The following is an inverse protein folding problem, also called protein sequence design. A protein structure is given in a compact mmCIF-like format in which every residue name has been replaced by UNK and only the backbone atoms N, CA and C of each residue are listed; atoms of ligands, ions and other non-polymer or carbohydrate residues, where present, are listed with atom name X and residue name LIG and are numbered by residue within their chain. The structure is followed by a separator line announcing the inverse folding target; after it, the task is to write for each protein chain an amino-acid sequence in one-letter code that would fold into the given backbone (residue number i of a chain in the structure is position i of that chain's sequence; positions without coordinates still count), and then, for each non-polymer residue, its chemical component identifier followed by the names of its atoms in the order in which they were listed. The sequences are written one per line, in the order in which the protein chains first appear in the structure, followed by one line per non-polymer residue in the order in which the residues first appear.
data_IF_426875254561
#
_entry.id   IF_426875254561
#
_cell.length_a   1.000
_cell.length_b   1.000
_cell.length_c   1.000
_cell.angle_alpha   90.00
_cell.angle_beta   90.00
_cell.angle_gamma   90.00
#
_symmetry.space_group_name_H-M   'P 1'
#
loop_
_entity.id
_entity.type
_entity.pdbx_description
1 polymer ?
#
# COMPACT_ATOMS: atom_id res chain seq x y z
N UNK A 1 -14.93 2.34 22.91
CA UNK A 1 -13.74 3.24 23.36
C UNK A 1 -12.38 2.87 22.99
N UNK A 2 -12.24 1.54 22.40
CA UNK A 2 -10.37 1.22 22.16
C UNK A 2 -9.91 1.60 21.58
N UNK A 3 -10.20 2.62 20.25
CA UNK A 3 -9.55 3.35 19.81
C UNK A 3 -8.67 4.55 20.58
N UNK A 4 -9.25 5.00 21.31
CA UNK A 4 -8.63 6.22 21.77
C UNK A 4 -7.15 5.63 23.05
N UNK A 5 -7.48 4.23 23.40
CA UNK A 5 -6.79 3.85 24.34
C UNK A 5 -5.49 3.62 23.84
N UNK A 6 -5.21 3.10 22.79
CA UNK A 6 -4.11 2.86 21.66
C UNK A 6 -3.12 3.84 21.36
N UNK A 7 -3.67 5.27 21.77
CA UNK A 7 -3.27 6.41 21.32
C UNK A 7 -1.97 6.96 22.20
N UNK A 8 -2.01 6.27 23.37
CA UNK A 8 -1.36 6.89 24.68
C UNK A 8 -0.14 5.72 24.90
N UNK A 9 0.92 6.42 23.90
CA UNK A 9 2.17 6.36 24.26
C UNK A 9 3.24 6.64 25.11
N UNK A 10 4.31 6.17 25.90
CA UNK A 10 5.04 7.15 26.45
C UNK A 10 6.33 7.57 25.80
N UNK A 11 6.34 8.19 25.26
CA UNK A 11 7.62 9.02 24.62
C UNK A 11 8.81 8.11 24.62
N UNK A 12 9.46 7.57 23.62
CA UNK A 12 10.81 6.69 23.77
C UNK A 12 12.05 7.83 23.51
N UNK A 13 11.82 8.68 23.21
CA UNK A 13 12.41 9.77 23.07
C UNK A 13 13.49 9.95 21.35
N UNK A 14 12.78 8.79 20.26
CA UNK A 14 12.84 8.92 18.91
C UNK A 14 11.69 9.28 18.53
N UNK A 15 11.52 10.58 17.87
CA UNK A 15 10.37 11.66 17.70
C UNK A 15 9.92 10.15 15.76
N UNK A 16 10.25 9.92 15.44
CA UNK A 16 9.82 9.10 14.24
C UNK A 16 9.60 8.00 14.55
N UNK A 17 10.08 7.28 15.68
CA UNK A 17 10.15 5.87 16.10
C UNK A 17 8.42 6.10 17.30
N UNK A 18 8.05 7.53 17.91
CA UNK A 18 6.90 7.89 18.57
C UNK A 18 5.81 7.79 17.74
N UNK A 19 6.37 8.65 16.50
CA UNK A 19 5.31 9.36 15.50
C UNK A 19 4.78 7.31 14.69
N UNK A 20 5.26 6.93 13.99
CA UNK A 20 5.07 5.66 13.77
C UNK A 20 4.57 5.12 14.82
N UNK A 21 4.72 4.51 15.86
CA UNK A 21 3.91 3.88 17.34
C UNK A 21 2.55 4.44 17.24
N UNK A 22 2.56 5.99 16.94
CA UNK A 22 0.86 6.52 17.41
C UNK A 22 0.26 6.37 15.68
N UNK A 23 0.87 6.73 14.63
CA UNK A 23 0.15 6.88 13.58
C UNK A 23 -0.13 5.18 12.89
N UNK A 24 0.27 4.38 12.74
CA UNK A 24 -0.08 2.93 12.58
C UNK A 24 -1.27 2.52 13.21
N UNK A 25 -1.14 2.71 14.51
CA UNK A 25 -2.81 2.06 15.52
C UNK A 25 -4.39 3.30 14.85
N UNK A 26 -3.88 4.30 15.00
CA UNK A 26 -4.91 5.37 14.09
C UNK A 26 -5.15 5.00 12.44
N UNK A 27 -3.96 4.70 11.74
CA UNK A 27 -4.66 3.87 10.63
C UNK A 27 -5.21 2.59 10.30
N UNK A 28 -5.05 1.51 11.27
CA UNK A 28 -5.68 0.77 11.41
C UNK A 28 -7.16 1.10 11.61
N UNK A 29 -7.42 1.89 12.71
CA UNK A 29 -8.64 2.10 13.43
C UNK A 29 -9.50 2.76 12.30
N UNK A 30 -8.86 3.75 11.28
CA UNK A 30 -9.99 4.39 10.43
C UNK A 30 -10.26 3.22 9.23
N UNK A 31 -8.90 2.26 9.04
CA UNK A 31 -9.29 0.99 8.09
C UNK A 31 -10.41 0.23 9.14
N UNK A 32 -10.31 0.05 9.70
CA UNK A 32 -11.52 -1.44 10.51
C UNK A 32 -13.14 -0.22 10.64
N UNK A 33 -13.07 1.17 10.62
CA UNK A 33 -14.38 2.01 10.14
C UNK A 33 -14.26 1.87 8.56
N UNK A 34 -13.51 2.42 7.86
CA UNK A 34 -13.98 1.80 6.49
C UNK A 34 -14.26 1.03 5.88
N UNK A 35 -13.86 -0.66 6.55
CA UNK A 35 -14.67 -1.88 6.45
C UNK A 35 -15.79 -2.05 7.00
N UNK A 36 -16.16 -1.75 8.17
CA UNK A 36 -17.64 -1.20 8.55
C UNK A 36 -18.77 -0.64 7.60
N UNK A 37 -18.14 0.48 7.15
CA UNK A 37 -18.78 1.32 6.16
C UNK A 37 -19.23 0.87 4.97
N UNK A 38 -18.22 -0.05 4.88
CA UNK A 38 -18.51 -0.90 3.45
C UNK A 38 -19.13 -2.29 3.31
N UNK A 39 -19.30 -3.01 4.45
CA UNK A 39 -20.64 -3.89 5.26
C UNK A 39 -21.59 -3.59 5.38
N UNK A 40 -21.54 -2.58 6.29
CA UNK A 40 -23.13 -2.17 6.67
C UNK A 40 -23.85 -0.56 6.22
N UNK A 41 -22.63 0.19 5.34
CA UNK A 41 -23.29 1.59 5.01
C UNK A 41 -24.24 1.49 3.81
N UNK A 42 -25.25 2.30 3.58
CA UNK A 42 -25.96 2.60 2.21
C UNK A 42 -25.68 3.74 1.40
N UNK A 43 -24.62 4.61 1.83
CA UNK A 43 -24.75 5.65 1.35
C UNK A 43 -23.41 5.52 0.47
N UNK A 44 -23.79 5.33 -0.90
CA UNK A 44 -22.57 5.12 -2.19
C UNK A 44 -21.34 5.88 -1.93
N UNK A 45 -21.81 7.19 -1.79
CA UNK A 45 -20.52 8.10 -1.63
C UNK A 45 -19.42 7.81 -0.81
N UNK A 46 -20.45 7.72 0.73
CA UNK A 46 -19.72 7.17 1.77
C UNK A 46 -18.85 6.05 1.54
N UNK A 47 -19.63 5.00 0.71
CA UNK A 47 -18.55 3.52 0.42
C UNK A 47 -17.50 3.85 -0.11
N UNK A 48 -17.66 4.71 -1.72
CA UNK A 48 -16.44 4.88 -2.65
C UNK A 48 -15.53 5.64 -1.42
N UNK A 49 -15.69 6.59 -0.88
CA UNK A 49 -14.91 7.13 0.14
C UNK A 49 -13.77 6.16 1.27
N UNK A 50 -14.68 4.99 1.92
CA UNK A 50 -14.29 4.04 2.39
C UNK A 50 -13.22 3.19 1.84
N UNK A 51 -13.43 2.98 0.88
CA UNK A 51 -12.83 2.08 -0.29
C UNK A 51 -10.64 2.99 -0.27
N UNK A 52 -11.38 4.16 -0.94
CA UNK A 52 -10.36 5.39 -1.15
C UNK A 52 -9.47 4.96 0.24
N UNK A 53 -10.23 5.42 1.91
CA UNK A 53 -9.62 5.15 2.95
C UNK A 53 -8.43 3.65 3.16
N UNK A 54 -9.33 3.18 2.46
CA UNK A 54 -8.53 1.51 2.56
C UNK A 54 -6.87 1.19 2.30
N UNK A 55 -7.18 1.79 0.65
CA UNK A 55 -6.22 1.83 0.16
C UNK A 55 -5.24 2.54 0.48
N UNK A 56 -5.49 4.08 1.04
CA UNK A 56 -4.52 5.37 1.28
C UNK A 56 -3.73 4.43 2.46
N UNK A 57 -4.42 4.24 3.32
CA UNK A 57 -3.97 4.14 4.90
C UNK A 57 -3.06 3.22 4.83
N UNK A 58 -3.52 2.01 4.10
CA UNK A 58 -2.96 0.54 4.08
C UNK A 58 -1.10 1.14 3.35
N UNK A 59 -1.37 1.66 2.08
CA UNK A 59 0.37 2.59 1.34
C UNK A 59 0.73 2.78 2.75
N UNK A 60 0.14 4.36 3.58
CA UNK A 60 1.19 5.00 4.11
C UNK A 60 1.30 3.89 5.85
N UNK A 61 0.80 2.59 6.32
CA UNK A 61 1.09 2.11 7.08
C UNK A 61 2.42 1.34 6.64
N UNK A 62 2.55 1.02 4.94
CA UNK A 62 3.74 0.13 4.42
C UNK A 62 4.73 1.00 4.17
N UNK A 63 4.34 2.65 4.03
CA UNK A 63 6.06 3.57 4.05
C UNK A 63 6.37 3.34 5.72
N UNK A 64 5.15 3.67 6.39
CA UNK A 64 5.65 3.83 8.13
C UNK A 64 6.63 2.63 8.49
N UNK A 65 6.59 1.56 8.06
CA UNK A 65 7.01 0.33 8.45
C UNK A 65 8.36 0.35 8.01
N UNK A 66 8.56 0.80 6.19
CA UNK A 66 9.88 0.76 5.66
C UNK A 66 10.75 2.03 6.02
N UNK A 67 9.82 3.34 6.72
CA UNK A 67 10.64 4.28 7.35
C UNK A 67 11.82 3.73 8.49
N UNK A 68 11.19 2.60 9.06
CA UNK A 68 11.59 2.42 10.80
C UNK A 68 13.00 0.86 10.20
N UNK A 69 12.77 0.79 8.70
CA UNK A 69 13.89 -0.66 8.18
C UNK A 69 12.81 -2.10 8.84
N UNK A 70 11.35 -2.18 9.33
CA UNK A 70 10.79 -3.24 9.42
C UNK A 70 10.14 -3.84 8.08
N UNK A 71 10.65 -5.29 7.77
CA UNK A 71 9.77 -5.98 6.59
C UNK A 71 8.39 -5.51 6.44
N UNK A 72 8.70 -5.55 4.89
CA UNK A 72 7.00 -5.14 4.72
C UNK A 72 6.41 -6.48 5.01
N UNK A 73 5.05 -6.26 4.84
CA UNK A 73 3.77 -7.19 5.28
C UNK A 73 3.55 -7.88 3.60
N UNK A 74 3.46 -9.02 3.95
CA UNK A 74 3.51 -9.74 2.10
C UNK A 74 2.45 -9.46 1.75
N UNK A 75 2.46 -8.84 0.53
CA UNK A 75 1.61 -8.77 -1.07
C UNK A 75 0.49 -9.47 -0.85
N UNK A 76 -0.84 -9.07 -0.32
CA UNK A 76 -2.48 -9.34 -0.27
C UNK A 76 -2.81 -8.80 -1.62
N UNK A 77 -2.83 -9.89 -2.40
CA UNK A 77 -3.36 -9.16 -3.51
C UNK A 77 -4.80 -8.59 -3.49
N UNK A 78 -4.75 -7.08 -3.60
CA UNK A 78 -6.72 -6.69 -3.56
C UNK A 78 -7.55 -7.37 -4.13
N UNK A 79 -8.60 -7.23 -3.07
CA UNK A 79 -9.59 -8.49 -3.84
C UNK A 79 -10.66 -8.26 -4.90
N UNK A 80 -10.17 -7.18 -5.70
CA UNK A 80 -10.58 -6.52 -7.10
C UNK A 80 -10.09 -6.12 -8.17
N UNK A 81 -8.69 -7.46 -8.34
CA UNK A 81 -7.88 -7.82 -9.40
C UNK A 81 -8.34 -8.95 -10.25
N UNK A 82 -9.35 -9.00 -11.30
CA UNK A 82 -9.59 -10.34 -11.84
C UNK A 82 -8.19 -10.28 -12.56
N UNK A 83 -7.69 -11.83 -12.55
CA UNK A 83 -6.54 -12.61 -12.52
C UNK A 83 -6.58 -12.17 -14.55
N UNK A 84 -5.69 -11.84 -15.10
CA UNK A 84 -5.10 -11.42 -16.17
C UNK A 84 -3.63 -12.65 -16.55
N UNK A 85 -4.61 -14.27 -16.62
CA UNK A 85 -3.65 -14.57 -16.76
C UNK A 85 -2.74 -14.27 -18.26
N UNK A 86 -1.41 -14.30 -17.81
CA UNK A 86 -0.62 -14.74 -19.29
C UNK A 86 -0.67 -15.53 -20.38
N UNK A 87 -0.26 -14.90 -21.41
CA UNK A 87 -0.07 -16.10 -22.61
C UNK A 87 1.43 -16.14 -22.40
N UNK A 88 2.17 -17.28 -22.30
CA UNK A 88 3.60 -18.03 -23.09
C UNK A 88 4.56 -16.93 -24.47
N UNK A 89 5.69 -16.83 -23.81
CA UNK A 89 6.33 -17.02 -24.76
C UNK A 89 6.48 -17.12 -26.55
N UNK A 90 7.34 -16.37 -26.95
CA UNK A 90 7.61 -16.51 -28.59
C UNK A 90 9.04 -15.94 -28.12
N UNK A 91 10.33 -17.07 -28.86
CA UNK A 91 11.61 -17.00 -28.77
C UNK A 91 12.36 -16.38 -30.01
N UNK A 92 13.63 -15.69 -29.29
CA UNK A 92 14.04 -14.99 -30.75
C UNK A 92 13.81 -14.90 -31.85
N UNK A 93 14.96 -13.85 -32.44
CA UNK A 93 15.99 -13.64 -33.11
C UNK A 93 17.20 -12.68 -33.16
N UNK A 94 18.25 -12.70 -33.37
CA UNK A 94 19.91 -11.80 -33.50
C UNK A 94 19.15 -10.81 -34.55
N UNK A 95 19.97 -9.76 -34.80
CA UNK A 95 20.31 -8.76 -35.86
C UNK A 95 20.96 -7.37 -35.38
N UNK A 96 22.24 -7.02 -35.97
CA UNK A 96 23.65 -7.15 -36.19
C UNK A 96 24.14 -5.81 -36.64
N UNK A 97 25.40 -5.34 -35.84
CA UNK A 97 26.06 -4.10 -36.07
C UNK A 97 26.16 -3.41 -36.82
N UNK A 98 26.04 -2.13 -37.41
CA UNK A 98 26.18 -1.32 -38.26
C UNK A 98 27.45 -0.79 -38.62
N UNK A 99 28.67 -0.93 -39.23
CA UNK A 99 29.46 -0.06 -39.64
C UNK A 99 29.37 0.97 -40.55
N UNK A 100 30.32 2.06 -39.56
CA UNK A 100 30.57 3.56 -40.55
C UNK A 100 31.00 3.02 -41.75
N UNK A 101 30.29 4.43 -43.06
CA UNK A 101 31.12 4.27 -43.96
C UNK A 101 31.39 5.75 -44.44
N UNK A 102 32.72 6.14 -44.26
CA UNK A 102 33.35 7.97 -44.75
C UNK A 102 33.43 7.69 -46.36
N UNK A 103 32.52 9.12 -46.45
CA UNK A 103 32.77 9.64 -47.93
C UNK A 103 34.26 9.59 -48.23
N UNK A 104 34.22 9.86 -49.51
CA UNK A 104 35.07 11.13 -50.51
C UNK A 104 34.55 12.23 -50.69
#
# INVERSE_FOLDING_TARGET
AKMMTAMAIKPSGDVDADFVAMMIPHHQGAIDMAQAQLRYGSNEQLKRLAQEIIVTQQQEIATMRMALGQPLPPSVPSPIQPSSAAPTAVQSMSHHSLPIHREP
#
